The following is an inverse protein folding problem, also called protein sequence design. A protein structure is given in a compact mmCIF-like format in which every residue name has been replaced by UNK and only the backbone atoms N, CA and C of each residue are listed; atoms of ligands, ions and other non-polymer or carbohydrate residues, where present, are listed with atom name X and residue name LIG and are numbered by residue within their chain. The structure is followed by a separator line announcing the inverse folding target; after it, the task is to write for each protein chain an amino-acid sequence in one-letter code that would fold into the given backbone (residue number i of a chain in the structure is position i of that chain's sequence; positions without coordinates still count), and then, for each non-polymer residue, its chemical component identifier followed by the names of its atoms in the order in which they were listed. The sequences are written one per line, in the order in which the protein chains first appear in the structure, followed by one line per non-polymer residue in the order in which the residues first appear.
data_IF_356165425897
#
_entry.id   IF_356165425897
#
_cell.length_a   1.000
_cell.length_b   1.000
_cell.length_c   1.000
_cell.angle_alpha   90.00
_cell.angle_beta   90.00
_cell.angle_gamma   90.00
#
_symmetry.space_group_name_H-M   'P 1'
#
loop_
_entity.id
_entity.type
_entity.pdbx_description
1 polymer ?
#
# COMPACT_ATOMS: atom_id res chain seq x y z
N UNK A 1 15.18 -17.96 -6.40
CA UNK A 1 14.25 -17.44 -5.45
C UNK A 1 14.82 -15.97 -5.41
N UNK A 2 14.23 -14.61 -5.85
CA UNK A 2 13.99 -13.74 -5.39
C UNK A 2 13.92 -13.04 -4.32
N UNK A 3 15.03 -12.52 -3.64
CA UNK A 3 14.91 -12.36 -2.31
C UNK A 3 13.95 -11.12 -2.00
N UNK A 4 13.50 -11.11 -0.65
CA UNK A 4 13.45 -9.34 0.03
C UNK A 4 14.18 -8.38 -0.44
N UNK A 5 13.83 -7.57 -0.42
CA UNK A 5 14.99 -5.82 -1.05
C UNK A 5 15.87 -6.12 -2.09
N UNK A 6 15.36 -7.40 -3.11
CA UNK A 6 16.08 -7.72 -4.63
C UNK A 6 15.64 -5.84 -5.39
N UNK A 7 16.90 -5.14 -5.59
CA UNK A 7 16.46 -3.71 -6.58
C UNK A 7 16.83 -4.08 -8.10
N UNK A 8 15.49 -3.03 -8.36
CA UNK A 8 15.21 -2.90 -9.65
C UNK A 8 15.41 -1.14 -10.00
N UNK A 9 15.81 -0.76 -11.13
CA UNK A 9 16.12 0.99 -11.64
C UNK A 9 15.63 1.04 -12.60
N UNK A 10 14.99 2.02 -12.88
CA UNK A 10 14.80 2.88 -13.91
C UNK A 10 15.46 4.11 -14.28
N UNK A 11 15.10 5.07 -15.06
CA UNK A 11 15.23 6.05 -14.99
C UNK A 11 13.91 6.82 -15.72
N UNK A 12 13.67 8.30 -15.30
CA UNK A 12 12.86 9.07 -15.60
C UNK A 12 13.34 10.28 -15.64
N UNK A 13 12.91 11.05 -16.70
CA UNK A 13 13.57 12.87 -16.75
C UNK A 13 15.17 12.60 -16.04
N UNK A 14 15.77 11.70 -16.71
CA UNK A 14 17.47 11.65 -16.58
C UNK A 14 17.85 11.46 -14.78
N UNK A 15 16.57 11.17 -13.94
CA UNK A 15 17.00 11.18 -12.77
C UNK A 15 16.66 9.71 -12.10
N UNK A 16 17.23 8.36 -11.71
CA UNK A 16 17.24 7.49 -11.45
C UNK A 16 16.57 7.11 -10.30
N UNK A 17 15.18 6.18 -10.36
CA UNK A 17 14.69 5.62 -8.99
C UNK A 17 14.98 3.97 -8.52
N UNK A 18 14.64 3.93 -7.48
CA UNK A 18 14.90 2.06 -7.52
C UNK A 18 13.74 1.92 -6.97
N UNK A 19 13.85 0.65 -7.36
CA UNK A 19 12.19 -0.38 -6.82
C UNK A 19 12.75 -1.29 -6.08
N UNK A 20 11.64 -1.87 -5.27
CA UNK A 20 12.86 -2.89 -4.36
C UNK A 20 11.43 -4.01 -3.80
N UNK A 21 11.30 -5.19 -3.76
CA UNK A 21 10.91 -6.52 -3.85
C UNK A 21 10.69 -6.11 -2.41
N UNK A 22 9.17 -6.28 -1.68
CA UNK A 22 8.84 -6.56 -0.13
C UNK A 22 8.85 -8.01 0.45
N UNK A 23 8.86 -8.88 -0.86
CA UNK A 23 8.09 -10.58 -0.48
C UNK A 23 9.35 -11.47 -1.11
N UNK A 24 9.60 -12.38 -0.78
CA UNK A 24 10.28 -13.19 -1.30
C UNK A 24 9.25 -13.67 -2.36
N UNK A 25 10.27 -14.17 -4.01
CA UNK A 25 9.04 -14.87 -4.92
C UNK A 25 10.36 -16.12 -5.44
N UNK A 26 9.20 -17.44 -5.54
CA UNK A 26 9.86 -18.72 -5.77
C UNK A 26 8.89 -19.02 -7.22
N UNK A 27 9.98 -19.58 -7.79
CA UNK A 27 9.94 -20.23 -9.03
C UNK A 27 10.69 -21.40 -8.79
N UNK A 28 10.21 -22.82 -10.34
CA UNK A 28 10.83 -24.05 -10.14
C UNK A 28 11.86 -23.69 -11.79
N UNK A 29 12.91 -24.32 -11.98
CA UNK A 29 13.64 -24.46 -13.10
C UNK A 29 12.81 -25.13 -14.16
N UNK A 30 12.24 -24.73 -15.20
CA UNK A 30 11.77 -24.88 -16.66
C UNK A 30 12.48 -25.14 -17.83
N UNK A 31 12.83 -25.79 -18.30
CA UNK A 31 13.11 -25.80 -19.84
C UNK A 31 14.99 -25.31 -19.46
N UNK A 32 15.64 -25.77 -18.30
CA UNK A 32 16.68 -24.55 -17.67
C UNK A 32 16.23 -23.16 -17.80
N UNK A 33 15.18 -22.38 -17.74
CA UNK A 33 14.83 -20.72 -17.88
C UNK A 33 14.22 -20.91 -16.19
N UNK A 34 14.57 -20.10 -15.77
CA UNK A 34 13.79 -19.53 -14.66
C UNK A 34 13.02 -18.33 -14.99
N UNK A 35 11.64 -18.47 -14.69
CA UNK A 35 10.80 -17.49 -15.39
C UNK A 35 10.06 -17.36 -14.03
N UNK A 36 9.87 -15.44 -13.59
CA UNK A 36 8.71 -15.14 -12.91
C UNK A 36 7.51 -14.39 -13.22
N UNK A 37 6.49 -14.42 -12.85
CA UNK A 37 5.83 -13.59 -13.66
C UNK A 37 5.03 -12.87 -12.28
N UNK A 38 4.35 -11.80 -12.58
CA UNK A 38 3.87 -10.68 -11.77
C UNK A 38 4.35 -10.31 -10.83
N UNK A 39 5.60 -9.52 -10.28
CA UNK A 39 6.63 -9.77 -8.95
C UNK A 39 6.09 -8.30 -8.98
N UNK A 40 5.26 -7.52 -7.97
CA UNK A 40 5.39 -6.40 -7.45
C UNK A 40 6.58 -5.94 -6.78
N UNK A 41 6.85 -4.56 -6.96
CA UNK A 41 8.07 -3.68 -6.80
C UNK A 41 7.26 -2.71 -6.11
N UNK A 42 7.55 -2.00 -5.51
CA UNK A 42 8.15 -0.26 -4.83
C UNK A 42 8.54 0.03 -4.99
N UNK A 43 8.67 1.67 -5.35
CA UNK A 43 9.39 2.36 -5.49
C UNK A 43 10.05 2.73 -3.99
N UNK A 44 11.32 2.85 -3.90
CA UNK A 44 12.37 3.73 -2.42
C UNK A 44 13.09 2.64 -2.39
N UNK A 45 13.29 2.68 -1.27
CA UNK A 45 14.58 2.14 -0.29
C UNK A 45 13.84 1.50 0.76
N UNK A 46 14.18 0.05 0.94
CA UNK A 46 13.68 -1.13 1.86
C UNK A 46 14.45 -0.85 3.19
N UNK A 47 13.57 -0.46 4.34
CA UNK A 47 14.27 -0.47 5.45
C UNK A 47 14.09 -1.49 6.34
N UNK A 48 14.33 -1.55 7.40
CA UNK A 48 14.12 -2.32 8.89
C UNK A 48 14.95 -1.92 9.52
N UNK A 49 13.51 -1.53 10.94
CA UNK A 49 13.93 -1.35 12.29
C UNK A 49 13.40 -2.15 13.18
N UNK A 50 14.55 -2.21 14.47
CA UNK A 50 14.29 -3.45 15.49
C UNK A 50 14.32 -3.15 16.65
N UNK A 51 13.57 -3.24 17.20
CA UNK A 51 13.22 -2.95 19.20
C UNK A 51 13.48 -3.84 19.71
N UNK A 52 13.89 -4.02 20.88
CA UNK A 52 13.65 -5.09 22.01
C UNK A 52 12.47 -4.88 22.96
N UNK A 53 11.19 -5.25 23.41
CA UNK A 53 10.18 -4.62 24.20
C UNK A 53 11.00 -5.24 25.67
N UNK A 54 11.03 -3.83 26.24
CA UNK A 54 10.69 -3.72 27.51
C UNK A 54 9.46 -3.48 28.38
N UNK A 55 9.23 -4.20 28.98
CA UNK A 55 7.57 -4.24 29.65
C UNK A 55 7.23 -3.42 30.93
N UNK A 56 8.60 -3.06 31.37
CA UNK A 56 8.88 -2.49 32.74
C UNK A 56 8.91 -0.71 32.05
N UNK A 57 8.87 -0.20 30.87
CA UNK A 57 8.89 0.71 29.98
C UNK A 57 7.37 1.06 29.41
N UNK A 58 6.09 1.78 30.31
CA UNK A 58 4.80 1.59 29.85
C UNK A 58 5.09 2.62 28.81
N UNK A 59 5.78 3.45 28.72
CA UNK A 59 5.87 4.53 27.72
C UNK A 59 6.88 4.47 26.37
N UNK A 60 7.39 2.69 26.29
CA UNK A 60 7.90 2.78 24.81
C UNK A 60 6.88 2.18 24.14
N UNK A 61 8.08 2.88 22.55
CA UNK A 61 6.62 3.35 21.45
C UNK A 61 7.88 2.83 20.12
N UNK A 62 6.83 2.37 19.25
CA UNK A 62 7.36 2.01 18.44
C UNK A 62 7.17 2.60 17.10
N UNK A 63 8.34 2.78 16.27
CA UNK A 63 7.77 3.87 15.22
C UNK A 63 8.38 3.65 13.76
N UNK A 64 7.45 4.02 12.77
CA UNK A 64 7.94 4.43 11.87
C UNK A 64 9.11 5.55 11.65
N UNK A 65 10.15 5.35 11.26
CA UNK A 65 11.10 6.75 11.76
C UNK A 65 11.66 7.40 10.66
N UNK A 66 10.86 7.34 9.12
CA UNK A 66 11.34 7.61 8.19
C UNK A 66 9.88 8.54 7.48
N UNK A 67 9.53 9.94 7.65
CA UNK A 67 8.58 10.79 7.57
C UNK A 67 7.58 10.44 6.01
N UNK A 68 8.81 9.79 5.23
CA UNK A 68 8.46 8.96 3.72
C UNK A 68 8.43 8.17 4.22
N UNK A 69 8.31 6.99 5.26
CA UNK A 69 7.63 5.78 4.78
C UNK A 69 6.20 5.73 4.72
N UNK A 70 6.38 4.20 3.39
CA UNK A 70 4.91 3.90 2.75
C UNK A 70 4.70 3.05 3.73
N UNK A 71 3.43 3.12 4.93
CA UNK A 71 2.49 2.56 5.58
C UNK A 71 1.52 1.34 4.73
N UNK A 72 1.90 1.31 3.44
CA UNK A 72 0.76 0.33 2.99
C UNK A 72 1.92 -1.41 2.55
N UNK A 73 3.05 -0.85 2.58
CA UNK A 73 4.32 -1.68 2.69
C UNK A 73 4.87 -1.74 3.86
N UNK A 74 3.74 -1.79 5.29
CA UNK A 74 4.74 -1.99 6.40
C UNK A 74 4.60 -3.40 7.07
N UNK A 75 5.60 -4.43 7.36
CA UNK A 75 5.43 -5.15 7.60
C UNK A 75 6.09 -5.85 8.98
N UNK A 76 5.36 -6.31 9.92
CA UNK A 76 6.17 -5.90 11.25
C UNK A 76 5.36 -7.89 11.75
N UNK A 77 7.15 -8.35 11.99
CA UNK A 77 6.85 -9.39 12.79
C UNK A 77 7.52 -9.71 14.22
N UNK A 78 7.51 -10.67 14.94
CA UNK A 78 7.55 -10.52 16.24
C UNK A 78 8.73 -12.06 16.70
N UNK A 79 9.70 -11.33 17.37
CA UNK A 79 10.74 -13.05 17.85
C UNK A 79 10.60 -12.78 19.18
N UNK A 80 10.67 -14.11 19.52
CA UNK A 80 10.46 -14.34 21.04
C UNK A 80 11.56 -14.08 21.15
N UNK A 81 12.82 -13.59 21.34
CA UNK A 81 14.10 -13.45 21.41
C UNK A 81 14.71 -12.72 20.70
N UNK A 82 16.19 -12.33 21.02
CA UNK A 82 17.23 -11.99 20.24
C UNK A 82 17.45 -12.85 19.30
N UNK A 83 17.72 -14.16 20.07
CA UNK A 83 18.45 -15.38 19.09
C UNK A 83 17.28 -16.58 18.50
N UNK A 84 16.04 -16.17 18.58
CA UNK A 84 15.26 -16.75 17.52
C UNK A 84 15.10 -16.13 16.02
N UNK A 85 15.22 -17.57 15.29
CA UNK A 85 15.45 -17.47 14.22
C UNK A 85 13.94 -17.26 13.27
N UNK A 86 12.79 -17.94 13.99
CA UNK A 86 11.75 -17.54 13.89
C UNK A 86 10.85 -16.56 14.17
N UNK A 87 9.97 -16.25 13.20
CA UNK A 87 9.03 -14.97 13.80
C UNK A 87 7.43 -15.31 13.44
N UNK A 88 6.61 -14.54 14.41
CA UNK A 88 5.33 -14.54 14.04
C UNK A 88 5.04 -13.35 13.17
N UNK A 89 4.39 -13.08 11.71
CA UNK A 89 3.78 -11.78 11.26
C UNK A 89 2.35 -11.50 11.83
N UNK A 90 2.68 -9.62 12.51
CA UNK A 90 1.29 -9.41 12.87
C UNK A 90 1.13 -8.57 11.65
N UNK A 91 -0.85 -8.81 11.73
CA UNK A 91 -1.31 -7.80 10.62
C UNK A 91 -1.71 -6.34 10.89
N UNK A 92 -1.81 -5.52 10.14
CA UNK A 92 -2.95 -4.61 10.83
C UNK A 92 -4.26 -4.88 11.13
N UNK A 93 -4.95 -4.20 12.33
CA UNK A 93 -6.18 -4.07 12.77
C UNK A 93 -7.05 -3.50 12.11
N UNK A 94 -8.00 -3.97 11.30
CA UNK A 94 -8.45 -2.92 10.26
C UNK A 94 -9.98 -3.03 10.60
N UNK A 95 -10.25 -4.00 12.41
CA UNK A 95 -11.53 -3.97 12.53
C UNK A 95 -11.03 -4.42 14.09
N UNK A 96 -11.33 -3.75 15.23
CA UNK A 96 -11.25 -4.23 16.94
C UNK A 96 -12.36 -4.58 17.16
N UNK A 97 -13.94 -4.81 16.93
CA UNK A 97 -15.03 -5.99 17.12
C UNK A 97 -14.21 -7.35 16.65
N UNK A 98 -13.55 -8.23 15.56
CA UNK A 98 -13.24 -9.21 15.15
C UNK A 98 -11.79 -9.60 15.67
N UNK A 99 -11.23 -8.81 16.74
CA UNK A 99 -9.73 -8.89 17.18
C UNK A 99 -10.30 -9.52 19.13
N UNK A 100 -9.61 -10.44 19.13
CA UNK A 100 -9.13 -11.58 20.09
C UNK A 100 -7.91 -11.34 20.68
N UNK A 101 -8.08 -11.75 22.17
CA UNK A 101 -6.99 -11.55 22.97
C UNK A 101 -5.29 -12.53 22.14
N UNK A 102 -5.67 -13.28 21.30
CA UNK A 102 -4.75 -14.13 21.09
C UNK A 102 -3.87 -13.96 19.17
N UNK A 103 -4.86 -12.38 18.66
CA UNK A 103 -5.10 -12.26 17.28
C UNK A 103 -3.68 -11.72 17.64
N UNK A 104 -2.56 -11.89 16.05
CA UNK A 104 -1.20 -11.53 15.97
C UNK A 104 -1.82 -9.77 15.32
N UNK A 105 -2.09 -9.16 15.94
CA UNK A 105 -2.13 -7.78 15.15
C UNK A 105 -1.52 -6.52 16.04
N UNK A 106 -1.16 -5.50 14.84
CA UNK A 106 -0.72 -4.27 15.20
C UNK A 106 -1.81 -3.15 15.14
N UNK A 107 -1.61 -2.06 15.62
CA UNK A 107 -2.48 -0.43 15.38
C UNK A 107 -1.34 0.06 15.01
N UNK A 108 -1.89 0.93 14.42
CA UNK A 108 -1.26 2.10 13.50
C UNK A 108 -1.81 3.76 13.63
N UNK A 109 -1.20 4.53 14.46
CA UNK A 109 -1.73 5.64 13.92
C UNK A 109 -0.55 6.83 14.44
N UNK A 110 -0.83 7.90 13.52
CA UNK A 110 -0.02 9.21 13.22
C UNK A 110 0.04 9.61 14.78
N UNK A 111 1.49 10.23 14.82
CA UNK A 111 1.64 11.14 16.15
C UNK A 111 1.47 12.30 15.47
N UNK A 112 1.98 13.17 16.73
CA UNK A 112 1.54 14.64 16.64
C UNK A 112 3.24 15.47 15.62
N UNK A 113 3.77 14.68 15.60
CA UNK A 113 4.96 15.27 15.19
C UNK A 113 5.45 14.28 13.48
N UNK A 114 4.02 13.91 13.05
CA UNK A 114 3.64 13.24 11.93
C UNK A 114 4.57 12.23 11.45
N UNK A 115 5.13 11.54 12.42
CA UNK A 115 5.87 10.09 12.84
C UNK A 115 4.44 9.05 12.88
N UNK A 116 4.85 7.66 11.95
CA UNK A 116 3.85 6.63 12.43
C UNK A 116 3.96 6.31 13.38
N UNK A 117 3.13 5.60 14.89
CA UNK A 117 3.28 4.69 15.96
C UNK A 117 2.71 3.63 15.43
N UNK A 118 3.12 2.37 16.07
CA UNK A 118 3.16 0.90 16.14
C UNK A 118 2.63 0.82 17.57
N UNK A 119 1.36 0.33 17.78
CA UNK A 119 1.16 -0.56 18.85
C UNK A 119 0.63 -1.96 19.02
N UNK A 120 0.67 -2.42 19.62
CA UNK A 120 0.42 -3.95 19.80
C UNK A 120 -0.88 -4.18 21.20
N UNK A 121 -1.88 -5.28 21.11
CA UNK A 121 -2.33 -5.48 22.25
C UNK A 121 -2.24 -5.56 23.17
N UNK A 122 -3.10 -5.62 24.19
CA UNK A 122 -2.87 -5.58 25.73
C UNK A 122 -2.97 -6.99 26.44
N UNK A 123 -3.95 -7.98 25.40
CA UNK A 123 -4.10 -9.61 25.95
C UNK A 123 -5.45 -9.45 25.55
N UNK A 124 -6.09 -8.38 25.88
CA UNK A 124 -7.71 -8.49 25.74
C UNK A 124 -8.38 -8.04 24.23
N UNK A 125 -7.99 -7.02 23.83
CA UNK A 125 -7.93 -6.54 21.76
C UNK A 125 -6.41 -6.63 21.25
N UNK A 126 -6.14 -7.92 21.03
CA UNK A 126 -4.93 -8.31 20.16
C UNK A 126 -4.06 -9.07 21.28
N UNK A 127 -3.30 -9.48 20.88
CA UNK A 127 -1.74 -10.11 21.71
C UNK A 127 -0.87 -9.29 22.21
N UNK A 128 -0.42 -9.17 23.45
CA UNK A 128 0.70 -8.86 24.27
C UNK A 128 1.93 -8.94 23.96
N UNK A 129 2.80 -8.38 23.60
CA UNK A 129 3.98 -8.68 23.36
C UNK A 129 4.58 -9.01 24.92
N UNK A 130 5.00 -10.07 24.92
CA UNK A 130 6.60 -10.24 26.07
C UNK A 130 7.82 -9.15 26.32
N UNK A 131 8.27 -9.67 27.70
CA UNK A 131 9.49 -8.53 28.16
C UNK A 131 10.49 -9.43 26.90
N UNK A 132 11.17 -8.72 26.57
CA UNK A 132 12.57 -9.75 26.21
C UNK A 132 12.34 -10.19 23.99
N UNK A 133 10.88 -9.77 23.60
CA UNK A 133 10.68 -9.70 22.06
C UNK A 133 11.27 -8.93 21.45
N UNK A 134 11.44 -9.52 20.33
CA UNK A 134 12.10 -8.52 19.06
C UNK A 134 11.18 -7.99 18.04
N UNK A 135 10.51 -6.75 18.14
CA UNK A 135 9.59 -6.10 16.89
C UNK A 135 10.98 -5.76 15.81
N UNK A 136 10.27 -6.52 14.83
CA UNK A 136 10.85 -5.88 13.29
C UNK A 136 10.15 -5.34 12.34
N UNK A 137 9.90 -3.89 12.42
CA UNK A 137 9.26 -3.32 10.96
C UNK A 137 9.89 -2.73 10.36
N UNK A 138 9.66 -3.21 9.13
CA UNK A 138 10.52 -3.52 7.63
C UNK A 138 9.06 -2.61 6.58
N UNK A 139 9.66 -1.72 6.38
CA UNK A 139 9.06 -0.59 5.12
C UNK A 139 9.37 -0.16 4.09
N UNK A 140 9.41 0.75 3.10
CA UNK A 140 9.52 1.44 1.87
C UNK A 140 9.51 2.68 2.00
N UNK A 141 10.84 3.34 2.31
CA UNK A 141 10.78 4.97 2.15
C UNK A 141 10.53 5.14 0.42
N UNK A 142 9.73 5.98 0.30
CA UNK A 142 9.21 6.48 -0.72
C UNK A 142 9.71 7.87 -1.45
N UNK A 143 9.69 7.66 -2.72
CA UNK A 143 9.83 9.57 -3.02
C UNK A 143 8.47 9.93 -3.68
N UNK A 144 7.49 9.15 -3.38
CA UNK A 144 5.69 9.71 -3.72
C UNK A 144 5.91 9.40 -4.82
N UNK A 145 5.15 10.78 -5.38
CA UNK A 145 4.53 10.41 -6.57
C UNK A 145 5.39 10.87 -8.17
N UNK A 146 6.89 10.88 -7.76
CA UNK A 146 7.77 11.17 -8.57
C UNK A 146 8.01 10.31 -9.45
N UNK A 147 8.41 8.90 -9.39
CA UNK A 147 8.01 7.26 -9.76
C UNK A 147 7.49 6.99 -10.75
N UNK A 148 5.93 7.74 -10.62
CA UNK A 148 4.60 7.26 -11.23
C UNK A 148 5.17 7.45 -12.66
N UNK A 149 4.51 6.22 -13.33
CA UNK A 149 4.35 6.16 -14.94
C UNK A 149 5.88 5.38 -15.36
N UNK A 150 6.64 5.12 -14.51
CA UNK A 150 8.04 4.34 -14.28
C UNK A 150 7.61 2.97 -15.67
N UNK A 151 8.20 2.99 -16.63
CA UNK A 151 7.50 1.55 -17.46
C UNK A 151 8.83 0.06 -18.12
N UNK A 152 9.71 1.07 -17.76
CA UNK A 152 11.24 0.48 -18.11
C UNK A 152 11.91 -0.03 -16.81
N UNK A 153 12.19 -1.39 -16.76
CA UNK A 153 13.18 -1.35 -15.26
C UNK A 153 14.43 -2.41 -15.64
N UNK A 154 15.57 -2.28 -14.87
CA UNK A 154 16.63 -2.96 -15.32
C UNK A 154 16.76 -3.83 -13.61
N UNK A 155 17.50 -4.82 -13.44
CA UNK A 155 18.26 -5.16 -12.35
C UNK A 155 19.78 -5.30 -12.51
N UNK A 156 20.62 -4.79 -11.69
CA UNK A 156 21.85 -5.53 -11.76
C UNK A 156 21.90 -6.26 -10.84
N UNK A 157 21.22 -6.85 -10.07
CA UNK A 157 21.58 -7.76 -8.82
C UNK A 157 21.40 -9.27 -9.33
N UNK A 158 22.17 -9.96 -8.41
CA UNK A 158 22.87 -11.14 -8.74
C UNK A 158 21.76 -12.01 -8.39
N UNK A 159 20.46 -12.65 -8.98
CA UNK A 159 19.07 -13.64 -8.32
C UNK A 159 20.23 -14.87 -7.85
N UNK A 160 20.50 -15.52 -7.00
CA UNK A 160 21.37 -16.71 -7.02
C UNK A 160 22.54 -16.50 -7.46
N UNK A 161 22.84 -17.16 -8.40
CA UNK A 161 24.23 -17.29 -9.47
C UNK A 161 23.80 -16.54 -10.82
N UNK A 162 22.54 -16.01 -11.16
CA UNK A 162 22.38 -15.40 -12.49
C UNK A 162 22.31 -14.32 -12.32
N UNK A 163 23.37 -14.20 -13.41
CA UNK A 163 23.27 -12.57 -13.61
C UNK A 163 22.77 -11.89 -14.74
N UNK A 164 22.32 -12.94 -15.86
CA UNK A 164 21.63 -12.45 -16.66
C UNK A 164 20.40 -12.57 -17.24
N UNK A 165 19.62 -11.39 -16.56
CA UNK A 165 18.32 -11.15 -16.28
C UNK A 165 17.50 -10.32 -17.10
N UNK A 166 16.70 -10.62 -18.31
CA UNK A 166 15.64 -9.99 -18.42
C UNK A 166 14.31 -9.46 -18.08
N UNK A 167 14.10 -8.67 -17.39
CA UNK A 167 12.70 -8.12 -17.15
C UNK A 167 12.00 -7.49 -18.11
N UNK A 168 10.76 -8.12 -18.40
CA UNK A 168 9.65 -7.19 -19.20
C UNK A 168 8.34 -6.31 -18.01
N UNK A 169 8.10 -5.51 -17.82
CA UNK A 169 6.68 -4.50 -17.88
C UNK A 169 5.57 -4.84 -17.76
N UNK A 170 4.81 -5.83 -16.52
CA UNK A 170 3.54 -5.65 -16.89
C UNK A 170 2.47 -4.10 -16.28
N UNK A 171 2.64 -3.91 -15.80
CA UNK A 171 2.19 -2.40 -15.89
C UNK A 171 3.15 -1.35 -15.37
N UNK A 172 2.73 0.15 -15.74
CA UNK A 172 3.58 1.06 -15.59
C UNK A 172 3.61 1.46 -13.89
N UNK A 173 4.41 2.21 -13.61
CA UNK A 173 4.17 2.52 -11.65
C UNK A 173 3.45 3.19 -11.97
N UNK A 174 2.50 2.74 -10.62
CA UNK A 174 1.18 3.98 -10.57
C UNK A 174 1.21 3.87 -8.52
N UNK A 175 0.06 4.90 -8.09
CA UNK A 175 -0.33 4.61 -6.58
C UNK A 175 0.42 5.82 -5.86
N UNK A 176 1.76 6.02 -6.53
CA UNK A 176 2.50 7.09 -5.29
C UNK A 176 1.93 8.74 -5.36
N UNK A 177 1.70 9.06 -4.03
CA UNK A 177 1.47 10.26 -4.36
C UNK A 177 1.71 11.09 -2.67
N UNK A 178 1.40 12.37 -2.53
CA UNK A 178 1.93 13.49 -1.72
C UNK A 178 0.98 13.21 -0.73
N UNK A 179 1.58 13.08 0.79
CA UNK A 179 0.89 13.28 1.66
C UNK A 179 -0.49 14.30 1.60
N UNK A 180 -1.78 14.04 2.22
CA UNK A 180 -2.91 15.34 2.06
C UNK A 180 -2.94 16.60 2.61
N UNK A 181 -3.05 17.71 1.89
CA UNK A 181 -2.89 18.58 2.80
C UNK A 181 -4.20 19.02 3.78
N UNK A 182 -4.05 19.87 4.68
CA UNK A 182 -4.84 20.03 5.88
C UNK A 182 -6.37 20.36 5.19
N UNK A 183 -6.50 21.19 4.28
CA UNK A 183 -7.60 21.63 3.64
C UNK A 183 -8.21 21.09 3.04
N UNK A 184 -7.47 20.03 2.40
CA UNK A 184 -8.30 18.68 1.49
C UNK A 184 -8.85 18.05 2.44
N UNK A 185 -8.40 17.20 3.74
CA UNK A 185 -8.76 16.71 4.44
C UNK A 185 -10.12 17.32 5.26
N UNK A 186 -10.01 18.86 5.10
CA UNK A 186 -11.10 19.68 5.94
C UNK A 186 -11.84 19.53 4.74
N UNK A 187 -11.84 19.84 3.68
CA UNK A 187 -13.10 19.39 2.68
C UNK A 187 -13.48 18.39 2.34
N UNK A 188 -12.78 17.23 2.73
CA UNK A 188 -12.88 15.35 2.14
C UNK A 188 -13.69 15.13 3.45
N UNK A 189 -13.28 15.66 4.73
CA UNK A 189 -13.84 14.69 5.62
C UNK A 189 -15.27 14.40 6.39
N UNK A 190 -16.00 15.98 6.26
CA UNK A 190 -17.34 16.02 6.06
C UNK A 190 -17.91 14.67 5.14
N UNK A 191 -17.36 14.50 3.76
CA UNK A 191 -18.04 13.77 2.37
C UNK A 191 -18.13 12.68 3.09
N UNK A 192 -16.91 11.92 3.61
CA UNK A 192 -16.29 10.63 3.98
C UNK A 192 -17.22 10.45 5.13
N UNK A 193 -17.04 11.26 5.88
CA UNK A 193 -18.06 10.90 7.14
C UNK A 193 -19.68 10.26 6.68
N UNK A 194 -20.46 10.89 5.81
CA UNK A 194 -21.73 11.06 5.20
C UNK A 194 -21.62 9.81 4.75
N UNK A 195 -20.77 9.22 3.78
CA UNK A 195 -20.87 8.06 2.98
C UNK A 195 -20.42 6.84 3.61
N UNK A 196 -20.11 7.26 5.04
CA UNK A 196 -19.97 5.89 5.56
C UNK A 196 -19.59 4.60 5.00
N UNK A 197 -18.74 5.08 4.13
CA UNK A 197 -17.75 3.68 3.66
C UNK A 197 -18.65 3.01 2.65
N UNK A 198 -19.80 3.51 1.77
CA UNK A 198 -20.52 3.40 0.84
C UNK A 198 -20.54 4.29 -0.39
N UNK A 199 -20.59 3.95 -1.50
CA UNK A 199 -20.21 4.80 -2.89
C UNK A 199 -21.91 4.53 -3.46
N UNK A 200 -22.60 5.30 -2.88
CA UNK A 200 -24.09 5.32 -3.84
C UNK A 200 -24.28 6.19 -4.61
N UNK A 201 -24.23 7.69 -4.27
CA UNK A 201 -24.07 9.09 -4.71
C UNK A 201 -23.29 9.39 -5.46
N UNK A 202 -23.09 10.46 -6.53
CA UNK A 202 -22.29 10.88 -7.34
C UNK A 202 -21.30 11.42 -6.50
N UNK A 203 -21.90 11.87 -4.70
CA UNK A 203 -20.75 12.56 -4.11
C UNK A 203 -19.91 12.03 -2.90
N UNK A 204 -20.84 10.65 -2.75
CA UNK A 204 -19.95 9.33 -1.97
C UNK A 204 -18.73 9.03 -3.04
N UNK A 205 -18.89 8.81 -4.31
CA UNK A 205 -18.29 8.68 -4.88
C UNK A 205 -16.96 9.58 -5.28
N UNK A 206 -16.69 10.49 -5.46
CA UNK A 206 -16.40 11.99 -5.37
C UNK A 206 -15.20 11.56 -3.90
N UNK A 207 -15.60 11.79 -3.06
CA UNK A 207 -15.20 11.37 -1.51
C UNK A 207 -14.53 9.76 -1.65
N UNK A 208 -14.98 9.05 -1.80
CA UNK A 208 -14.22 7.24 -2.08
C UNK A 208 -13.09 7.59 -2.96
N UNK A 209 -12.92 8.13 -4.32
CA UNK A 209 -12.22 7.68 -5.23
C UNK A 209 -10.80 8.72 -4.93
N UNK A 210 -10.76 9.37 -4.28
CA UNK A 210 -9.26 9.79 -3.73
C UNK A 210 -8.69 8.70 -2.41
N UNK A 211 -9.56 8.39 -2.05
CA UNK A 211 -8.84 6.76 -1.42
C UNK A 211 -8.40 5.67 -1.73
N UNK A 212 -9.20 5.86 -2.79
CA UNK A 212 -9.07 4.24 -3.88
C UNK A 212 -7.69 4.07 -4.59
N UNK A 213 -7.64 6.01 -5.20
CA UNK A 213 -6.44 6.15 -5.99
C UNK A 213 -5.81 7.71 -5.47
N UNK A 214 -4.71 7.90 -4.81
CA UNK A 214 -4.35 8.68 -3.97
C UNK A 214 -3.53 10.18 -5.06
N UNK A 215 -3.20 9.22 -5.97
CA UNK A 215 -2.89 10.62 -7.21
C UNK A 215 -4.17 11.21 -8.13
N UNK A 216 -5.19 11.16 -7.53
CA UNK A 216 -6.38 12.00 -8.46
C UNK A 216 -6.15 13.64 -7.51
N UNK A 217 -6.00 14.35 -8.81
CA UNK A 217 -6.14 15.44 -8.47
C UNK A 217 -7.31 16.29 -8.30
N UNK A 218 -8.58 16.12 -9.13
CA UNK A 218 -9.46 15.98 -9.37
C UNK A 218 -10.49 15.22 -9.73
N UNK A 219 -11.89 14.55 -9.38
CA UNK A 219 -12.42 13.52 -9.62
C UNK A 219 -13.97 14.40 -10.10
N UNK A 220 -14.61 13.94 -11.46
CA UNK A 220 -15.67 14.39 -11.82
C UNK A 220 -16.55 12.85 -12.01
N UNK A 221 -17.64 13.05 -11.56
CA UNK A 221 -18.39 11.96 -11.46
C UNK A 221 -20.04 12.12 -12.05
N UNK A 222 -20.75 11.26 -12.86
CA UNK A 222 -22.05 11.03 -12.99
C UNK A 222 -22.72 9.94 -13.57
N UNK A 223 -23.91 10.20 -13.28
CA UNK A 223 -24.83 8.84 -13.60
C UNK A 223 -24.55 8.78 -14.96
N UNK A 224 -24.77 7.17 -15.20
CA UNK A 224 -25.32 6.38 -16.48
C UNK A 224 -26.28 7.52 -17.06
N UNK A 225 -27.77 7.40 -16.46
CA UNK A 225 -29.10 8.43 -16.71
C UNK A 225 -28.58 9.81 -17.14
N UNK A 226 -27.51 10.00 -17.08
CA UNK A 226 -26.96 11.75 -17.51
C UNK A 226 -26.32 11.51 -19.27
N UNK A 227 -26.59 10.52 -19.82
CA UNK A 227 -25.84 9.84 -20.81
C UNK A 227 -26.58 10.48 -21.82
N UNK A 228 -26.50 10.67 -23.00
CA UNK A 228 -27.40 11.25 -24.77
C UNK A 228 -28.28 10.00 -24.99
N UNK A 229 -27.99 8.83 -24.56
CA UNK A 229 -28.15 7.00 -24.53
C UNK A 229 -28.23 6.81 -23.08
N UNK A 230 -29.67 6.68 -22.53
CA UNK A 230 -29.69 6.25 -20.42
C UNK A 230 -28.60 5.39 -20.75
N UNK A 231 -28.05 5.10 -19.46
CA UNK A 231 -27.51 3.56 -19.05
C UNK A 231 -27.88 3.33 -18.05
N UNK A 232 -28.84 3.08 -17.29
CA UNK A 232 -29.11 2.67 -15.97
C UNK A 232 -28.30 1.60 -15.30
N UNK A 233 -27.54 2.12 -13.98
CA UNK A 233 -27.15 1.43 -13.00
C UNK A 233 -25.44 1.29 -13.66
N UNK A 234 -25.15 2.43 -14.16
CA UNK A 234 -23.48 2.86 -14.27
C UNK A 234 -23.40 4.29 -13.36
N UNK A 235 -22.55 4.42 -13.19
CA UNK A 235 -21.73 5.25 -12.93
C UNK A 235 -19.90 5.78 -13.49
N UNK A 236 -19.77 6.95 -14.10
CA UNK A 236 -18.57 7.42 -14.93
C UNK A 236 -18.06 8.15 -13.98
N UNK A 237 -17.16 8.15 -14.16
CA UNK A 237 -15.94 8.41 -13.15
C UNK A 237 -14.81 8.96 -14.14
N UNK A 238 -14.64 10.20 -14.54
CA UNK A 238 -13.41 10.96 -14.90
C UNK A 238 -12.06 11.36 -13.85
N UNK A 239 -10.80 11.04 -13.72
CA UNK A 239 -10.53 11.43 -12.61
C UNK A 239 -8.91 12.15 -13.72
N UNK A 240 -8.39 13.21 -13.01
CA UNK A 240 -7.32 14.15 -13.43
C UNK A 240 -6.31 13.55 -12.41
N UNK A 241 -5.09 12.74 -12.71
CA UNK A 241 -4.03 12.70 -12.23
C UNK A 241 -3.19 13.96 -11.39
N UNK A 242 -2.66 13.64 -10.56
CA UNK A 242 -1.69 15.30 -10.53
C UNK A 242 -0.27 15.33 -11.05
N UNK A 243 0.46 13.36 -11.00
CA UNK A 243 1.07 13.18 -12.23
C UNK A 243 1.06 12.74 -13.05
N UNK A 244 1.51 12.59 -14.37
CA UNK A 244 1.36 11.50 -14.91
C UNK A 244 0.36 11.47 -15.92
N UNK A 245 -0.36 9.89 -16.25
CA UNK A 245 -1.78 9.64 -16.99
C UNK A 245 -1.90 8.95 -16.31
N UNK A 246 -3.32 8.02 -15.84
CA UNK A 246 -3.56 6.92 -15.54
C UNK A 246 -3.76 5.55 -16.76
N UNK A 247 -2.94 4.94 -16.38
CA UNK A 247 -2.82 3.43 -17.22
C UNK A 247 -4.01 2.47 -17.16
N UNK A 248 -4.21 1.39 -18.30
CA UNK A 248 -5.26 0.92 -18.61
C UNK A 248 -5.24 -0.30 -16.91
N UNK A 249 -4.29 -0.82 -16.46
CA UNK A 249 -4.16 -1.39 -15.24
C UNK A 249 -4.75 -0.53 -14.09
N UNK A 250 -4.40 0.25 -13.52
CA UNK A 250 -4.80 1.62 -12.92
C UNK A 250 -6.02 1.68 -12.67
N UNK A 251 -7.09 1.65 -14.02
CA UNK A 251 -8.08 2.43 -14.15
C UNK A 251 -9.13 0.68 -13.90
N UNK A 252 -8.35 -0.61 -14.22
CA UNK A 252 -8.84 -2.00 -14.22
C UNK A 252 -8.98 -1.72 -12.42
N UNK A 253 -8.16 -1.46 -11.65
CA UNK A 253 -8.02 -1.82 -10.23
C UNK A 253 -8.68 -0.78 -9.43
N UNK A 254 -8.36 0.31 -9.98
CA UNK A 254 -9.82 1.49 -9.42
C UNK A 254 -10.95 0.75 -9.13
N UNK A 255 -11.11 0.28 -10.58
CA UNK A 255 -12.77 -0.13 -10.76
C UNK A 255 -12.90 -1.22 -9.92
N UNK A 256 -12.45 -2.25 -9.54
CA UNK A 256 -11.75 -3.19 -8.87
C UNK A 256 -12.24 -3.28 -7.87
N UNK A 257 -11.33 -2.51 -6.96
CA UNK A 257 -11.31 -1.93 -5.47
C UNK A 257 -12.51 -1.00 -4.97
N UNK A 258 -13.62 -0.15 -6.22
CA UNK A 258 -14.68 0.38 -5.66
C UNK A 258 -15.42 -0.78 -5.92
N UNK A 259 -15.95 -1.49 -6.69
CA UNK A 259 -16.45 -3.15 -6.55
C UNK A 259 -16.69 -3.73 -5.47
N UNK A 260 -15.38 -4.29 -4.98
CA UNK A 260 -15.25 -5.28 -3.73
C UNK A 260 -15.39 -4.31 -2.62
N UNK A 261 -15.17 -3.50 -2.49
CA UNK A 261 -15.18 -2.66 -1.23
C UNK A 261 -16.08 -1.77 -0.96
N UNK A 262 -16.73 -1.15 -1.68
CA UNK A 262 -17.45 0.21 -1.65
C UNK A 262 -18.83 0.12 -2.13
N UNK A 263 -18.82 -0.39 -3.08
CA UNK A 263 -20.26 0.12 -4.52
C UNK A 263 -21.25 -1.01 -3.78
N UNK A 264 -22.80 -0.87 -3.83
CA UNK A 264 -23.32 -1.84 -3.83
C UNK A 264 -23.96 -2.18 -5.09
N UNK A 265 -24.74 -3.54 -5.31
CA UNK A 265 -24.10 -4.59 -6.23
C UNK A 265 -25.22 -4.15 -7.51
N UNK A 266 -26.02 -3.01 -7.47
CA UNK A 266 -26.79 -2.66 -8.40
C UNK A 266 -26.20 -1.63 -9.27
N UNK A 267 -25.07 -1.08 -8.68
CA UNK A 267 -24.04 -0.07 -9.22
C UNK A 267 -22.91 -0.23 -10.05
N UNK A 268 -22.53 -0.30 -11.67
CA UNK A 268 -21.32 -0.23 -11.85
C UNK A 268 -20.62 0.33 -12.35
N UNK A 269 -19.63 0.88 -11.46
CA UNK A 269 -18.65 2.18 -11.58
C UNK A 269 -17.65 1.59 -13.08
N UNK A 270 -17.39 2.57 -13.86
CA UNK A 270 -16.76 2.21 -14.80
C UNK A 270 -15.96 4.08 -15.23
N UNK A 271 -14.47 3.98 -15.37
CA UNK A 271 -13.44 5.09 -15.25
C UNK A 271 -13.16 5.29 -16.83
N UNK A 272 -13.72 6.64 -17.27
CA UNK A 272 -13.66 7.42 -18.61
C UNK A 272 -12.45 8.21 -18.51
#
# INVERSE_FOLDING_TARGET
IIPVGTIFTTVIDSVNYQFVTIAEHITQVSNGILSFSNIPIYEGTYVTNRYTVDTKNVDQKFYVNDPNGDTTTLLVDIFDNASSTSSTTFTLATDSTQTSSTSNVYFLQESVDGKFEIYFGDGIIGKALSDGNIVRIRYVVTNKSKANGASNFTTSATISTITDITTATVSAASGGAEKESIESIKFNAPLDYAAQGRAVTVNDFKAIVPKVYANAKSVQVYGGEDNDVPTYGKVYISIVPTTGSITSSAKLDIVKNLKNNYTVASVTPEIV
#
